data_IF_119999457041
#
_entry.id   IF_119999457041
#
_cell.length_a   1.000
_cell.length_b   1.000
_cell.length_c   1.000
_cell.angle_alpha   90.00
_cell.angle_beta   90.00
_cell.angle_gamma   90.00
#
_symmetry.space_group_name_H-M   'P 1'
#
loop_
_entity.id
_entity.type
_entity.pdbx_description
1 polymer ?
#
# COMPACT_ATOMS: atom_id res chain seq x y z
N UNK A 1 2.22 2.77 21.20
CA UNK A 1 3.04 2.53 21.72
C UNK A 1 3.52 1.63 22.56
N UNK A 2 2.21 1.21 23.05
CA UNK A 2 1.93 0.30 24.55
C UNK A 2 2.73 -0.99 24.12
N UNK A 3 2.24 -1.48 22.95
CA UNK A 3 2.89 -2.59 22.67
C UNK A 3 4.66 -2.68 22.35
N UNK A 4 5.66 -1.94 22.11
CA UNK A 4 6.91 -1.60 22.43
C UNK A 4 6.95 -1.73 23.63
N UNK A 5 6.42 -0.72 24.59
CA UNK A 5 6.84 -0.74 25.50
C UNK A 5 6.61 -1.86 26.78
N UNK A 6 5.19 -2.73 26.38
CA UNK A 6 5.24 -3.88 26.82
C UNK A 6 6.27 -4.92 26.49
N UNK A 7 6.46 -4.83 25.21
CA UNK A 7 7.80 -5.57 24.76
C UNK A 7 9.12 -5.61 24.93
N UNK A 8 9.26 -4.61 26.34
CA UNK A 8 10.78 -4.42 27.09
C UNK A 8 11.32 -2.70 26.24
N UNK A 9 10.51 -2.28 25.48
CA UNK A 9 11.55 -1.59 24.64
C UNK A 9 11.19 0.00 25.60
N UNK A 10 12.30 0.76 26.02
CA UNK A 10 12.87 1.72 26.36
C UNK A 10 12.91 3.02 25.65
N UNK A 11 12.60 4.49 26.08
CA UNK A 11 12.87 5.80 25.26
C UNK A 11 12.49 5.42 23.79
N UNK A 12 10.76 4.46 23.32
CA UNK A 12 9.92 4.89 22.41
C UNK A 12 9.90 6.17 21.53
N UNK A 13 10.10 6.43 20.57
CA UNK A 13 9.85 7.09 19.68
C UNK A 13 9.01 6.78 18.81
N UNK A 14 8.15 7.71 18.15
CA UNK A 14 7.38 7.14 16.86
C UNK A 14 7.53 8.27 15.93
N UNK A 15 8.05 8.51 14.59
CA UNK A 15 8.10 9.66 13.50
C UNK A 15 7.12 8.88 12.74
N UNK A 16 6.41 9.90 12.15
CA UNK A 16 5.60 10.10 11.03
C UNK A 16 6.58 10.43 9.82
N UNK A 17 6.57 9.89 8.66
CA UNK A 17 7.91 9.95 7.57
C UNK A 17 6.78 9.80 6.46
N UNK A 18 6.68 11.14 5.74
CA UNK A 18 6.08 11.15 3.98
C UNK A 18 7.55 11.21 3.30
N UNK A 19 6.32 10.22 2.00
CA UNK A 19 7.90 10.02 0.75
C UNK A 19 7.04 10.41 -0.81
N UNK A 20 7.34 10.84 -1.38
CA UNK A 20 6.43 10.53 -3.13
C UNK A 20 6.62 9.31 -3.23
N UNK A 21 5.74 9.17 -3.60
CA UNK A 21 5.61 7.31 -4.19
C UNK A 21 5.31 7.93 -6.16
N UNK A 22 5.83 7.20 -6.86
CA UNK A 22 5.42 7.20 -8.24
C UNK A 22 5.89 6.53 -9.39
N UNK A 23 4.84 6.07 -10.12
CA UNK A 23 4.49 4.68 -10.97
C UNK A 23 4.89 5.55 -12.13
N UNK A 24 5.72 4.47 -13.14
CA UNK A 24 5.38 4.65 -14.54
C UNK A 24 3.98 5.18 -14.93
N UNK A 25 3.27 3.90 -14.76
CA UNK A 25 2.02 3.36 -15.44
C UNK A 25 1.07 3.55 -13.75
N UNK A 26 -0.68 4.22 -14.41
CA UNK A 26 -1.72 3.49 -13.81
C UNK A 26 -1.76 2.07 -13.36
N UNK A 27 -1.60 0.84 -14.33
CA UNK A 27 -0.88 -0.37 -14.23
C UNK A 27 -0.55 -0.55 -13.05
N UNK A 28 0.89 -0.26 -13.11
CA UNK A 28 1.58 -0.87 -12.17
C UNK A 28 1.50 -0.72 -10.49
N UNK A 29 0.71 1.01 -10.13
CA UNK A 29 -0.12 0.68 -8.76
C UNK A 29 -1.11 0.01 -8.81
N UNK A 30 -2.33 -0.06 -9.61
CA UNK A 30 -3.12 -1.31 -9.75
C UNK A 30 -2.82 -2.31 -9.03
N UNK A 31 -1.73 -2.61 -10.35
CA UNK A 31 -1.36 -4.18 -9.50
C UNK A 31 -0.50 -4.36 -7.94
N UNK A 32 0.22 -3.67 -8.04
CA UNK A 32 0.61 -3.31 -6.37
C UNK A 32 -0.47 -3.18 -5.25
N UNK A 33 -1.37 -2.52 -5.57
CA UNK A 33 -2.82 -2.67 -4.56
C UNK A 33 -3.49 -4.17 -4.46
N UNK A 34 -3.50 -4.44 -5.42
CA UNK A 34 -4.33 -5.90 -6.00
C UNK A 34 -3.55 -7.33 -5.32
N UNK A 35 -2.82 -7.10 -6.10
CA UNK A 35 -1.99 -8.38 -5.49
C UNK A 35 -0.77 -8.37 -4.11
N UNK A 36 -0.59 -7.08 -3.98
CA UNK A 36 0.48 -6.78 -2.59
C UNK A 36 -0.41 -6.62 -1.24
N UNK A 37 -1.65 -6.95 -1.64
CA UNK A 37 -2.57 -6.88 -0.66
C UNK A 37 -3.31 -7.87 0.04
N UNK A 38 -3.14 -8.72 1.15
CA UNK A 38 -3.88 -9.81 1.87
C UNK A 38 -5.34 -9.86 0.83
N UNK A 39 -5.66 -8.72 0.74
CA UNK A 39 -6.99 -9.30 0.01
C UNK A 39 -7.31 -9.76 -0.88
N UNK A 40 -5.31 -10.27 -2.08
CA UNK A 40 -5.57 -11.35 -3.06
C UNK A 40 -6.35 -12.31 -2.90
N UNK A 41 -5.87 -13.23 -1.70
CA UNK A 41 -6.51 -14.30 -1.72
C UNK A 41 -8.32 -14.53 -1.63
N UNK A 42 -8.81 -13.71 -1.03
CA UNK A 42 -10.05 -13.64 -1.11
C UNK A 42 -10.99 -13.40 -2.58
N UNK A 43 -10.18 -12.49 -3.37
CA UNK A 43 -10.45 -12.05 -4.53
C UNK A 43 -10.27 -13.86 -5.17
N UNK A 44 -9.38 -14.41 -5.02
CA UNK A 44 -9.23 -15.71 -5.74
C UNK A 44 -9.83 -16.72 -5.46
N UNK A 45 -9.94 -17.09 -4.04
CA UNK A 45 -11.30 -17.89 -3.36
C UNK A 45 -12.42 -17.95 -4.14
N UNK A 46 -13.06 -16.47 -4.28
CA UNK A 46 -13.94 -16.07 -5.00
C UNK A 46 -14.39 -16.18 -6.29
N UNK A 47 -13.28 -16.36 -7.39
CA UNK A 47 -12.85 -16.09 -8.39
C UNK A 47 -11.77 -16.24 -8.78
N UNK A 48 -10.52 -16.71 -9.53
CA UNK A 48 -9.60 -16.44 -9.72
C UNK A 48 -9.33 -15.74 -10.99
N UNK A 49 -10.43 -16.29 -12.19
CA UNK A 49 -10.41 -15.96 -13.52
C UNK A 49 -10.93 -13.76 -13.28
N UNK A 50 -11.36 -13.59 -12.05
CA UNK A 50 -11.49 -12.43 -11.96
C UNK A 50 -10.35 -11.30 -11.18
N UNK A 51 -9.23 -11.99 -11.10
CA UNK A 51 -8.08 -11.14 -10.55
C UNK A 51 -7.47 -10.16 -11.53
N UNK A 52 -7.41 -10.59 -13.09
CA UNK A 52 -7.29 -9.66 -13.84
C UNK A 52 -8.52 -8.22 -14.38
N UNK A 53 -9.41 -8.88 -14.14
CA UNK A 53 -10.86 -7.59 -14.00
C UNK A 53 -10.76 -6.70 -12.98
N UNK A 54 -10.03 -6.92 -11.65
CA UNK A 54 -9.88 -6.11 -10.70
C UNK A 54 -8.53 -5.29 -11.26
N UNK A 55 -7.92 -5.88 -11.55
CA UNK A 55 -6.51 -4.93 -12.15
C UNK A 55 -7.01 -3.96 -12.92
N UNK A 56 -7.84 -4.40 -14.08
CA UNK A 56 -8.16 -3.27 -14.90
C UNK A 56 -8.97 -2.58 -14.46
N UNK A 57 -10.04 -2.86 -13.55
CA UNK A 57 -10.56 -1.88 -12.68
C UNK A 57 -10.28 -0.20 -11.94
N UNK A 58 -9.26 -1.12 -11.53
CA UNK A 58 -8.29 -0.23 -10.57
C UNK A 58 -7.65 0.53 -11.63
N UNK A 59 -6.97 -0.19 -12.49
CA UNK A 59 -6.02 0.83 -13.32
C UNK A 59 -6.83 1.95 -13.87
N UNK A 60 -8.36 1.95 -14.24
CA UNK A 60 -9.18 2.63 -14.82
C UNK A 60 -9.56 3.70 -13.73
N UNK A 61 -9.81 3.34 -12.45
CA UNK A 61 -9.99 4.34 -11.65
C UNK A 61 -9.09 5.13 -11.20
N UNK A 62 -7.67 4.82 -11.34
CA UNK A 62 -6.19 5.32 -10.94
C UNK A 62 -5.98 6.50 -11.93
N UNK A 63 -6.43 5.97 -13.19
CA UNK A 63 -5.82 6.75 -14.43
C UNK A 63 -7.43 7.77 -14.43
N UNK A 64 -8.13 7.96 -14.22
CA UNK A 64 -9.45 8.92 -13.85
C UNK A 64 -9.02 9.92 -12.83
N UNK A 65 -8.84 9.33 -11.92
CA UNK A 65 -8.38 10.63 -10.60
C UNK A 65 -7.19 11.02 -11.00
N UNK A 66 -5.86 10.66 -11.29
CA UNK A 66 -4.06 10.59 -11.09
C UNK A 66 -3.81 10.81 -12.58
N UNK A 67 -4.33 10.61 -14.08
CA UNK A 67 -3.89 10.37 -15.27
C UNK A 67 -3.22 9.31 -15.65
N UNK A 68 -2.79 8.77 -16.53
CA UNK A 68 -2.54 8.05 -16.60
C UNK A 68 -0.64 7.70 -16.46
N UNK A 69 -0.19 8.64 -16.61
CA UNK A 69 0.97 8.44 -16.76
C UNK A 69 1.83 10.08 -16.49
N UNK A 70 3.38 9.81 -15.60
CA UNK A 70 2.71 9.10 -14.16
C UNK A 70 1.69 9.49 -13.14
N UNK A 71 1.50 8.63 -12.25
CA UNK A 71 1.05 8.89 -11.63
C UNK A 71 1.82 8.56 -9.99
N UNK A 72 1.51 9.81 -9.73
CA UNK A 72 2.14 10.52 -8.53
C UNK A 72 1.16 10.18 -6.82
N UNK A 73 1.56 9.87 -6.14
CA UNK A 73 1.12 9.58 -5.11
C UNK A 73 1.92 10.05 -3.14
N UNK A 74 1.14 10.70 -2.24
CA UNK A 74 2.06 10.39 -1.21
C UNK A 74 1.92 9.22 -0.57
N UNK A 75 2.85 8.64 0.12
CA UNK A 75 3.04 7.77 1.03
C UNK A 75 3.15 8.21 1.90
N UNK A 76 3.04 7.77 3.41
CA UNK A 76 3.31 7.83 4.93
C UNK A 76 3.72 6.62 5.86
N UNK A 77 4.57 6.61 6.52
CA UNK A 77 5.47 5.55 7.37
C UNK A 77 4.99 5.76 8.44
N UNK A 78 4.75 5.30 9.35
CA UNK A 78 4.64 5.83 10.87
C UNK A 78 6.38 4.60 11.25
N UNK A 79 6.84 5.41 11.46
CA UNK A 79 8.66 4.76 11.91
C UNK A 79 8.43 4.57 13.61
N UNK A 80 8.78 3.58 13.96
CA UNK A 80 8.83 3.72 15.29
C UNK A 80 10.04 2.83 15.74
N UNK A 81 10.80 3.57 16.96
CA UNK A 81 12.41 3.26 17.04
C UNK A 81 12.53 3.31 18.89
N UNK A 82 13.18 1.98 19.51
CA UNK A 82 13.30 1.98 20.92
C UNK A 82 14.33 1.31 21.23
N UNK A 83 15.05 1.41 22.56
CA UNK A 83 16.07 0.93 22.98
C UNK A 83 16.02 -0.50 24.16
N UNK A 84 16.43 -2.09 23.81
CA UNK A 84 15.89 -2.91 24.24
C UNK A 84 16.74 -2.98 25.89
#
# INVERSE_FOLDING_TARGET
MDLLLEGGFGNVVVDVIEKPAIARHARDVAVGLIEGYPLVDEIRLRDASRLPVAIDAVTDAIARQFGERPVRARICALVASGVA
#
